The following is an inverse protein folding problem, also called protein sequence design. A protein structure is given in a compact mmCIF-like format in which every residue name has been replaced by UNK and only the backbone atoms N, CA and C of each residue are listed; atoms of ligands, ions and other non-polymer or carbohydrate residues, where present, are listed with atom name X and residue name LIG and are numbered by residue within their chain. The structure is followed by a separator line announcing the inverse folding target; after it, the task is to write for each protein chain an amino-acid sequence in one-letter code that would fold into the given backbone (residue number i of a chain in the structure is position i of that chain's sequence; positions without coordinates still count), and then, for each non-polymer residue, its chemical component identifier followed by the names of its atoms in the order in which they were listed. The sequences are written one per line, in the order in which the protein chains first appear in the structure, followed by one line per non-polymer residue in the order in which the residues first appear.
data_IF_116776149621
#
_entry.id   IF_116776149621
#
_cell.length_a   1.000
_cell.length_b   1.000
_cell.length_c   1.000
_cell.angle_alpha   90.00
_cell.angle_beta   90.00
_cell.angle_gamma   90.00
#
_symmetry.space_group_name_H-M   'P 1'
#
loop_
_entity.id
_entity.type
_entity.pdbx_description
1 polymer ?
#
# COMPACT_ATOMS: atom_id res chain seq x y z
N UNK A 1 -17.26 3.64 3.76
CA UNK A 1 -18.14 4.91 3.73
C UNK A 1 -17.63 5.92 4.47
N UNK A 2 -17.88 7.22 3.89
CA UNK A 2 -17.31 8.68 4.61
C UNK A 2 -18.16 8.96 5.75
N UNK A 3 -17.95 8.74 7.22
CA UNK A 3 -19.06 9.34 8.36
C UNK A 3 -18.56 10.57 8.98
N UNK A 4 -19.05 11.97 8.81
CA UNK A 4 -19.58 12.57 9.01
C UNK A 4 -19.58 12.86 10.51
N UNK A 5 -19.07 13.59 11.67
CA UNK A 5 -20.00 13.97 12.81
C UNK A 5 -19.03 12.43 13.98
N UNK A 6 -18.11 11.79 13.52
CA UNK A 6 -17.29 11.22 14.79
C UNK A 6 -17.10 11.47 16.10
N UNK A 7 -17.01 13.07 15.90
CA UNK A 7 -16.61 13.51 17.58
C UNK A 7 -18.15 14.20 17.93
N UNK A 8 -17.96 14.13 19.57
CA UNK A 8 -18.90 14.63 20.11
C UNK A 8 -19.38 16.17 19.68
N UNK A 9 -18.43 16.97 19.20
CA UNK A 9 -18.18 18.14 18.63
C UNK A 9 -18.82 18.25 17.26
N UNK A 10 -18.23 17.23 16.61
CA UNK A 10 -19.37 17.17 15.02
C UNK A 10 -20.53 16.45 15.27
N UNK A 11 -20.74 15.64 16.32
CA UNK A 11 -22.11 15.75 16.23
C UNK A 11 -22.82 16.20 16.60
N UNK A 12 -22.70 17.01 17.29
CA UNK A 12 -23.73 18.05 18.01
C UNK A 12 -23.92 19.07 16.46
N UNK A 13 -22.32 19.77 16.20
CA UNK A 13 -22.94 20.76 14.90
C UNK A 13 -23.47 19.30 13.87
N UNK A 14 -23.72 18.97 13.67
CA UNK A 14 -23.97 17.93 12.25
C UNK A 14 -25.75 17.85 12.85
N UNK A 15 -25.98 17.66 14.15
CA UNK A 15 -27.65 17.49 14.39
C UNK A 15 -28.20 19.11 13.94
N UNK A 16 -27.68 20.31 14.42
CA UNK A 16 -27.90 21.38 14.17
C UNK A 16 -28.34 21.95 12.78
N UNK A 17 -27.65 21.15 12.10
CA UNK A 17 -27.13 21.94 10.67
C UNK A 17 -27.91 20.68 10.09
N UNK A 18 -28.50 19.58 9.64
CA UNK A 18 -29.11 18.19 8.69
C UNK A 18 -30.01 17.87 9.86
N UNK A 19 -30.30 18.20 10.77
CA UNK A 19 -31.63 17.80 11.18
C UNK A 19 -31.50 16.04 11.66
N UNK A 20 -30.92 15.32 11.01
CA UNK A 20 -30.79 13.84 11.21
C UNK A 20 -29.77 13.73 10.78
N UNK A 21 -29.52 12.37 11.58
CA UNK A 21 -28.52 11.48 12.29
C UNK A 21 -27.19 11.70 13.09
N UNK A 22 -27.43 12.64 13.91
CA UNK A 22 -26.36 11.60 15.03
C UNK A 22 -26.47 10.97 15.91
N UNK A 23 -26.70 9.58 15.16
CA UNK A 23 -27.00 8.34 16.24
C UNK A 23 -25.66 8.16 16.87
N UNK A 24 -25.34 7.76 17.97
CA UNK A 24 -23.99 7.36 18.53
C UNK A 24 -22.93 6.51 17.49
N UNK A 25 -21.98 7.66 17.08
CA UNK A 25 -20.64 6.78 16.36
C UNK A 25 -20.42 4.99 16.62
N UNK A 26 -20.71 4.67 18.08
CA UNK A 26 -20.40 3.03 18.17
C UNK A 26 -21.28 2.61 17.64
N UNK A 27 -23.11 3.24 17.39
CA UNK A 27 -23.86 1.96 17.07
C UNK A 27 -23.86 2.07 15.66
N UNK A 28 -23.66 3.14 15.02
CA UNK A 28 -22.90 2.86 13.51
C UNK A 28 -22.02 2.42 13.43
N UNK A 29 -20.80 1.89 13.90
CA UNK A 29 -19.95 1.29 14.05
C UNK A 29 -20.56 -0.18 13.88
N UNK A 30 -21.26 -0.56 14.77
CA UNK A 30 -21.80 -1.94 15.12
C UNK A 30 -22.88 -2.59 14.23
N UNK A 31 -23.89 -1.59 13.20
CA UNK A 31 -24.66 -1.79 12.05
C UNK A 31 -23.01 -2.06 10.99
N UNK A 32 -22.13 -1.28 10.80
CA UNK A 32 -21.26 -1.20 9.26
C UNK A 32 -20.86 -2.48 9.40
N UNK A 33 -19.77 -3.16 10.82
CA UNK A 33 -19.15 -4.18 11.22
C UNK A 33 -20.74 -5.23 10.93
N UNK A 34 -21.72 -5.30 10.95
CA UNK A 34 -22.99 -6.41 10.32
C UNK A 34 -23.14 -6.70 8.90
N UNK A 35 -22.89 -5.01 8.28
CA UNK A 35 -23.43 -5.13 6.74
C UNK A 35 -22.02 -5.53 5.98
N UNK A 36 -20.68 -5.80 6.90
CA UNK A 36 -19.21 -5.49 6.15
C UNK A 36 -19.32 -4.34 5.12
N UNK A 37 -19.85 -3.10 5.56
CA UNK A 37 -19.49 -1.78 5.40
C UNK A 37 -17.85 -1.32 5.38
N UNK A 38 -16.90 -0.69 5.00
CA UNK A 38 -15.49 -0.60 5.21
C UNK A 38 -15.68 0.67 5.97
N UNK A 39 -15.42 1.75 6.54
CA UNK A 39 -15.37 3.04 6.83
C UNK A 39 -14.13 3.70 6.37
N UNK A 40 -14.28 4.63 5.84
CA UNK A 40 -12.61 5.64 4.88
C UNK A 40 -12.94 6.94 6.43
N UNK A 41 -11.73 7.58 6.75
CA UNK A 41 -11.72 8.20 6.87
C UNK A 41 -11.59 9.47 6.52
N UNK A 42 -11.40 9.83 5.32
CA UNK A 42 -11.20 10.92 4.14
C UNK A 42 -11.82 10.90 2.95
N UNK A 43 -11.92 12.27 2.30
CA UNK A 43 -12.33 11.96 0.46
C UNK A 43 -11.31 11.38 0.27
N UNK A 44 -10.03 11.44 0.26
CA UNK A 44 -8.96 10.99 -0.93
C UNK A 44 -8.83 9.38 -0.25
N UNK A 45 -9.27 8.69 0.60
CA UNK A 45 -8.51 7.76 0.71
C UNK A 45 -9.87 6.80 0.40
N UNK A 46 -11.40 7.49 0.29
CA UNK A 46 -12.64 7.22 -0.57
C UNK A 46 -12.29 7.05 -1.93
N UNK A 47 -12.11 7.57 -2.17
CA UNK A 47 -11.38 7.83 -3.97
C UNK A 47 -10.58 6.36 -3.92
N UNK A 48 -9.67 6.32 -3.38
CA UNK A 48 -8.21 5.57 -3.52
C UNK A 48 -8.70 3.93 -3.17
N UNK A 49 -9.57 3.66 -2.27
CA UNK A 49 -10.54 2.55 -1.91
C UNK A 49 -11.59 2.14 -3.45
N UNK A 50 -12.16 3.01 -3.60
CA UNK A 50 -13.17 2.70 -4.43
C UNK A 50 -12.27 2.42 -5.89
N UNK A 51 -11.20 3.33 -6.62
CA UNK A 51 -10.29 2.71 -6.98
C UNK A 51 -9.70 1.73 -7.32
N UNK A 52 -9.38 1.27 -6.15
CA UNK A 52 -8.98 0.08 -5.99
C UNK A 52 -9.84 -1.44 -5.81
N UNK A 53 -10.93 -1.04 -5.42
CA UNK A 53 -11.74 -1.88 -5.30
C UNK A 53 -12.52 -2.28 -7.24
N UNK A 54 -11.88 -0.96 -7.94
CA UNK A 54 -13.46 -1.26 -9.63
C UNK A 54 -11.79 -2.02 -10.43
N UNK A 55 -10.37 -1.36 -10.03
CA UNK A 55 -9.54 -2.37 -10.62
C UNK A 55 -9.43 -3.52 -9.93
N UNK A 56 -8.95 -3.91 -9.10
CA UNK A 56 -8.20 -5.35 -8.40
C UNK A 56 -9.26 -6.31 -7.41
N UNK A 57 -10.40 -5.61 -7.23
CA UNK A 57 -11.75 -6.32 -6.83
C UNK A 57 -11.15 -6.21 -5.11
N UNK A 58 -12.26 -6.66 -4.20
CA UNK A 58 -12.11 -6.82 -2.73
C UNK A 58 -10.95 -7.80 -2.61
N UNK A 59 -10.03 -7.53 -1.96
CA UNK A 59 -8.81 -8.57 -1.57
C UNK A 59 -9.44 -9.66 -1.01
N UNK A 60 -9.08 -11.01 -1.00
CA UNK A 60 -10.02 -12.06 -0.52
C UNK A 60 -8.86 -12.45 0.85
N UNK A 61 -8.20 -12.08 1.49
CA UNK A 61 -7.44 -11.85 2.44
C UNK A 61 -5.98 -11.11 2.92
N UNK A 62 -5.58 -11.18 3.63
CA UNK A 62 -4.42 -10.08 4.60
C UNK A 62 -2.97 -10.61 3.66
N UNK A 63 -2.72 -11.55 2.44
CA UNK A 63 -1.64 -11.41 2.61
C UNK A 63 -1.50 -10.64 1.04
N UNK A 64 0.06 -10.04 1.15
CA UNK A 64 0.39 -8.98 0.08
C UNK A 64 1.36 -8.73 -0.21
N UNK A 65 1.94 -8.66 -1.66
CA UNK A 65 2.82 -8.63 -2.12
C UNK A 65 3.34 -7.06 -2.42
N UNK A 66 4.52 -6.59 -1.99
CA UNK A 66 4.96 -5.13 -2.35
C UNK A 66 6.12 -5.10 -3.21
N UNK A 67 5.58 -4.15 -4.22
CA UNK A 67 7.24 -3.95 -5.15
C UNK A 67 7.34 -2.46 -5.13
N UNK A 68 8.29 -1.69 -4.79
CA UNK A 68 9.06 -0.36 -4.61
C UNK A 68 10.48 -0.26 -4.99
N UNK A 69 11.07 0.90 -5.15
CA UNK A 69 11.92 1.36 -5.68
C UNK A 69 12.79 2.24 -4.74
N UNK A 70 12.34 2.59 -3.20
CA UNK A 70 13.07 3.10 -2.52
C UNK A 70 13.02 1.88 -1.51
N UNK A 71 14.36 2.13 -0.86
CA UNK A 71 14.34 1.11 0.83
C UNK A 71 13.51 1.94 1.85
N UNK A 72 13.46 3.27 1.47
CA UNK A 72 12.31 4.10 2.74
C UNK A 72 10.99 3.72 2.60
N UNK A 73 10.61 3.30 1.12
CA UNK A 73 9.01 3.27 1.08
C UNK A 73 9.06 1.27 1.37
N UNK A 74 9.79 0.35 1.50
CA UNK A 74 9.82 -0.84 2.07
C UNK A 74 9.82 -0.67 3.78
N UNK A 75 10.26 0.63 4.25
CA UNK A 75 9.92 0.52 5.72
C UNK A 75 8.88 1.23 6.37
N UNK A 76 8.27 1.98 5.28
CA UNK A 76 6.92 2.58 5.17
C UNK A 76 5.98 1.40 5.32
N UNK A 77 6.25 0.92 4.02
CA UNK A 77 5.13 -0.40 4.24
C UNK A 77 4.95 -1.22 4.99
N UNK A 78 6.36 -1.98 5.47
CA UNK A 78 6.58 -2.86 6.84
C UNK A 78 5.90 -1.67 7.89
N UNK A 79 5.85 -0.81 8.37
CA UNK A 79 5.22 -0.41 9.38
C UNK A 79 3.87 -0.21 9.27
N UNK A 80 3.36 0.28 7.99
CA UNK A 80 1.93 0.38 7.75
C UNK A 80 1.28 -0.95 7.18
N UNK A 81 1.79 -2.20 6.94
CA UNK A 81 1.13 -3.43 6.73
C UNK A 81 0.74 -4.01 8.24
N UNK A 82 1.60 -3.89 9.21
CA UNK A 82 1.63 -4.05 10.79
C UNK A 82 0.65 -3.63 11.59
N UNK A 83 0.34 -2.38 11.43
CA UNK A 83 -0.71 -1.86 11.73
C UNK A 83 -1.85 -2.18 10.75
N UNK A 84 -1.51 -2.43 9.74
CA UNK A 84 -3.11 -2.91 9.06
C UNK A 84 -3.45 -4.03 9.36
N UNK A 85 -2.58 -5.08 9.65
CA UNK A 85 -2.10 -6.69 9.98
C UNK A 85 -1.82 -6.92 8.33
N UNK A 86 -1.25 -6.66 7.69
CA UNK A 86 -1.21 -6.88 6.14
C UNK A 86 0.20 -7.74 6.54
N UNK A 87 -0.11 -9.20 5.76
CA UNK A 87 1.06 -10.07 5.96
C UNK A 87 1.88 -10.26 4.65
N UNK A 88 2.94 -9.50 4.21
CA UNK A 88 4.05 -9.50 3.26
C UNK A 88 4.55 -10.97 3.15
N UNK A 89 4.16 -11.92 2.80
CA UNK A 89 4.84 -13.00 2.77
C UNK A 89 5.78 -13.02 1.39
N UNK A 90 6.86 -13.37 1.64
CA UNK A 90 7.14 -14.41 0.86
C UNK A 90 6.93 -14.79 -0.68
N UNK A 91 7.70 -14.66 -1.60
CA UNK A 91 6.72 -14.91 -3.12
C UNK A 91 7.41 -16.68 -2.93
N UNK A 92 6.72 -17.62 -3.18
CA UNK A 92 7.09 -18.75 -3.67
C UNK A 92 8.10 -18.96 -4.56
N UNK A 93 8.79 -19.93 -4.70
CA UNK A 93 10.11 -20.26 -5.24
C UNK A 93 10.02 -20.20 -6.30
N UNK A 94 8.93 -20.42 -7.14
CA UNK A 94 8.77 -20.73 -8.54
C UNK A 94 8.05 -19.35 -9.02
N UNK A 95 7.38 -18.42 -7.98
CA UNK A 95 6.97 -17.12 -8.66
C UNK A 95 8.36 -15.92 -7.95
N UNK A 96 9.15 -16.29 -7.59
CA UNK A 96 10.60 -15.91 -7.22
C UNK A 96 11.56 -16.35 -8.83
N UNK A 97 11.43 -16.75 -8.98
CA UNK A 97 12.22 -17.28 -10.26
C UNK A 97 11.59 -16.81 -11.62
N UNK A 98 10.26 -16.37 -11.59
CA UNK A 98 9.78 -16.03 -12.48
C UNK A 98 9.95 -14.67 -12.82
N UNK A 99 9.58 -13.66 -11.63
CA UNK A 99 9.70 -12.21 -11.17
C UNK A 99 11.43 -12.01 -11.71
N UNK A 100 12.63 -13.06 -10.91
CA UNK A 100 14.07 -12.43 -11.53
C UNK A 100 13.91 -12.98 -13.10
N UNK A 101 12.91 -13.76 -13.83
CA UNK A 101 13.11 -13.17 -15.22
C UNK A 101 13.01 -12.07 -15.85
N UNK A 102 11.70 -11.38 -14.96
CA UNK A 102 11.17 -10.07 -16.05
C UNK A 102 11.72 -8.71 -15.15
N UNK A 103 12.08 -8.94 -13.91
CA UNK A 103 13.02 -7.65 -13.72
C UNK A 103 14.18 -7.28 -13.75
N UNK A 104 15.14 -6.66 -14.15
CA UNK A 104 16.46 -5.95 -13.71
C UNK A 104 17.16 -6.65 -13.02
N UNK A 105 18.71 -6.84 -13.34
CA UNK A 105 19.44 -7.40 -12.20
C UNK A 105 19.46 -6.57 -10.51
N UNK A 106 19.20 -5.31 -10.72
CA UNK A 106 19.34 -4.73 -9.54
C UNK A 106 18.04 -4.24 -8.84
N UNK A 107 16.54 -4.95 -9.36
CA UNK A 107 15.06 -5.06 -8.95
C UNK A 107 15.49 -5.96 -7.77
N UNK A 108 16.23 -7.36 -7.83
CA UNK A 108 16.22 -8.52 -7.38
C UNK A 108 16.93 -8.72 -6.11
N UNK A 109 17.04 -7.44 -4.98
CA UNK A 109 17.58 -7.49 -3.75
C UNK A 109 16.39 -8.34 -3.38
N UNK A 110 16.40 -9.52 -2.88
CA UNK A 110 14.96 -10.20 -1.82
C UNK A 110 15.68 -10.03 -0.41
N UNK A 111 15.34 -9.27 0.31
CA UNK A 111 16.20 -9.18 1.71
C UNK A 111 14.72 -8.55 2.73
N UNK A 112 14.54 -9.75 3.43
CA UNK A 112 13.33 -9.93 4.30
C UNK A 112 11.97 -10.15 3.39
N UNK A 113 11.41 -10.89 4.46
CA UNK A 113 10.19 -11.72 3.78
C UNK A 113 9.28 -10.70 3.03
N UNK A 114 8.75 -10.69 1.99
CA UNK A 114 7.41 -10.01 1.12
C UNK A 114 7.63 -8.81 0.57
N UNK A 115 9.14 -7.85 1.48
CA UNK A 115 9.09 -6.40 0.19
C UNK A 115 10.03 -6.45 -0.29
N UNK A 116 9.42 -6.31 -1.59
CA UNK A 116 10.32 -5.71 -2.78
C UNK A 116 11.03 -4.30 -2.65
N UNK A 117 12.33 -4.24 -2.86
CA UNK A 117 12.97 -3.25 -3.02
C UNK A 117 13.77 -2.52 -4.62
N UNK A 118 13.60 -1.90 -5.47
CA UNK A 118 14.91 -2.09 -6.91
C UNK A 118 15.32 -0.40 -6.23
N UNK A 119 16.72 -0.89 -5.96
CA UNK A 119 17.69 0.09 -5.50
C UNK A 119 17.62 0.61 -7.42
N UNK A 120 17.10 2.21 -7.05
CA UNK A 120 18.21 2.97 -8.12
C UNK A 120 19.30 3.46 -7.88
N UNK A 121 20.96 3.17 -7.98
CA UNK A 121 22.14 4.06 -7.39
C UNK A 121 21.99 5.16 -8.37
N UNK A 122 22.67 6.13 -7.73
CA UNK A 122 22.57 7.77 -7.96
C UNK A 122 23.68 7.29 -9.49
N UNK A 123 23.04 8.04 -10.33
CA UNK A 123 23.48 8.36 -11.60
C UNK A 123 24.98 9.40 -11.39
N UNK A 124 26.24 8.68 -11.45
CA UNK A 124 27.26 9.64 -11.08
C UNK A 124 28.77 8.91 -11.64
N UNK A 125 29.15 9.35 -12.68
CA UNK A 125 30.93 9.19 -13.17
C UNK A 125 31.37 7.72 -13.42
N UNK A 126 31.53 7.42 -14.65
CA UNK A 126 32.84 6.37 -14.54
C UNK A 126 33.64 6.98 -15.99
N UNK A 127 34.67 7.99 -15.88
CA UNK A 127 35.50 8.36 -16.87
C UNK A 127 36.75 7.16 -16.88
N UNK A 128 37.50 7.43 -18.15
CA UNK A 128 38.35 6.39 -18.44
C UNK A 128 38.18 4.90 -18.42
N UNK A 129 38.89 4.46 -19.61
CA UNK A 129 39.44 3.15 -19.53
C UNK A 129 39.39 2.63 -21.40
N UNK A 130 40.67 3.43 -21.57
CA UNK A 130 41.33 3.96 -23.17
C UNK A 130 41.70 1.91 -23.29
N UNK A 131 41.11 1.42 -24.62
CA UNK A 131 42.14 0.10 -24.76
C UNK A 131 41.60 -0.04 -26.30
N UNK A 132 43.16 1.09 -26.99
CA UNK A 132 43.22 0.66 -28.52
C UNK A 132 43.95 -1.18 -28.60
N UNK A 133 43.02 -1.82 -29.30
CA UNK A 133 43.75 -3.09 -29.05
C UNK A 133 44.26 -3.28 -30.98
N UNK A 134 45.47 -3.31 -31.14
CA UNK A 134 45.73 -3.60 -32.24
C UNK A 134 46.12 -5.14 -32.64
N UNK A 135 46.17 -5.11 -34.23
CA UNK A 135 47.15 -6.21 -34.38
C UNK A 135 46.23 -7.53 -35.08
N UNK A 136 45.83 -7.70 -36.18
CA UNK A 136 45.36 -9.08 -37.17
C UNK A 136 45.30 -8.59 -38.00
#
# INVERSE_FOLDING_TARGET
MLKVGRSDLAARTTLTHTGSLAGSDTLYQALFDRLGVVRVPTPSLMLETLNLLTIAGAPTGQRLAAFTCSGGDVAMLADRGEECGIDFKAPSPAASHKLKSLLPGHCNRIQSPGLHHSAVGPRGKAQAGLQRTGRG
#
